data_IF_289322337631
#
_entry.id   IF_289322337631
#
_cell.length_a   1.000
_cell.length_b   1.000
_cell.length_c   1.000
_cell.angle_alpha   90.00
_cell.angle_beta   90.00
_cell.angle_gamma   90.00
#
_symmetry.space_group_name_H-M   'P 1'
#
loop_
_entity.id
_entity.type
_entity.pdbx_description
1 polymer ?
#
# COMPACT_ATOMS: atom_id res chain seq x y z
N UNK A 1 14.43 -10.96 -28.11
CA UNK A 1 14.06 -9.92 -27.69
C UNK A 1 14.96 -8.73 -28.24
N UNK A 2 14.70 -8.04 -29.23
CA UNK A 2 15.48 -7.41 -29.87
C UNK A 2 14.86 -5.55 -29.50
N UNK A 3 15.50 -4.61 -28.56
CA UNK A 3 15.52 -3.88 -28.17
C UNK A 3 15.34 -2.93 -29.38
N UNK A 4 14.62 -2.32 -29.86
CA UNK A 4 14.76 -1.46 -31.09
C UNK A 4 15.14 -0.10 -30.68
N UNK A 5 16.18 0.51 -30.98
CA UNK A 5 16.75 1.67 -30.63
C UNK A 5 16.12 2.62 -31.48
N UNK A 6 15.69 3.54 -30.63
CA UNK A 6 14.41 4.63 -31.46
C UNK A 6 15.44 5.49 -31.83
N UNK A 7 15.90 5.39 -33.58
CA UNK A 7 16.13 6.26 -34.17
C UNK A 7 16.06 7.74 -34.18
N UNK A 8 16.60 8.52 -33.25
CA UNK A 8 15.98 10.14 -33.49
C UNK A 8 16.57 10.28 -34.88
N UNK A 9 15.35 11.48 -35.45
CA UNK A 9 15.88 12.29 -36.15
C UNK A 9 17.01 13.10 -36.12
N UNK A 10 17.81 13.44 -37.08
CA UNK A 10 19.02 14.44 -36.55
C UNK A 10 18.24 15.87 -36.29
N UNK A 11 18.65 15.85 -35.34
CA UNK A 11 18.25 16.95 -34.66
C UNK A 11 18.75 17.56 -33.69
N UNK A 12 19.61 18.42 -32.83
CA UNK A 12 20.56 18.88 -31.93
C UNK A 12 19.99 18.05 -30.69
N UNK A 13 21.00 17.70 -29.93
CA UNK A 13 20.62 16.60 -28.87
C UNK A 13 20.04 17.43 -27.92
N UNK A 14 19.29 17.22 -26.77
CA UNK A 14 18.64 18.32 -26.02
C UNK A 14 19.52 18.60 -25.36
N UNK A 15 20.72 18.17 -24.83
CA UNK A 15 22.27 18.90 -24.75
C UNK A 15 22.30 20.33 -25.16
N UNK A 16 22.71 19.87 -26.51
CA UNK A 16 23.03 21.49 -27.44
C UNK A 16 21.82 22.55 -27.30
N UNK A 17 20.39 21.90 -27.12
CA UNK A 17 19.17 22.98 -27.12
C UNK A 17 19.23 23.49 -25.81
N UNK A 18 19.22 22.88 -24.84
CA UNK A 18 19.61 23.19 -23.55
C UNK A 18 21.10 24.51 -23.62
N UNK A 19 21.95 24.32 -23.87
CA UNK A 19 22.88 25.15 -23.82
C UNK A 19 22.72 26.63 -24.77
N UNK A 20 21.68 26.37 -25.53
CA UNK A 20 21.18 27.33 -26.76
C UNK A 20 19.88 27.88 -26.15
N UNK A 21 19.11 27.61 -25.19
CA UNK A 21 18.28 28.37 -24.70
C UNK A 21 16.53 27.64 -25.26
N UNK A 22 17.03 26.72 -26.07
CA UNK A 22 15.97 26.44 -26.91
C UNK A 22 14.78 25.22 -26.65
N UNK A 23 15.49 24.68 -24.89
CA UNK A 23 15.01 23.91 -24.45
C UNK A 23 13.42 24.41 -23.53
N UNK A 24 12.55 23.77 -23.35
CA UNK A 24 11.21 24.29 -22.07
C UNK A 24 12.17 24.14 -20.83
N UNK A 25 11.41 24.66 -19.95
CA UNK A 25 11.68 24.48 -18.47
C UNK A 25 11.97 22.99 -18.38
N UNK A 26 12.38 22.23 -17.28
CA UNK A 26 12.41 20.91 -16.84
C UNK A 26 12.52 21.14 -15.04
N UNK A 27 12.48 22.23 -14.57
CA UNK A 27 12.37 22.99 -13.41
C UNK A 27 10.82 21.95 -13.01
N UNK A 28 10.40 21.14 -11.73
CA UNK A 28 9.09 20.75 -11.27
C UNK A 28 9.55 21.23 -10.20
N UNK A 29 9.04 22.27 -9.03
CA UNK A 29 8.94 22.41 -8.09
C UNK A 29 8.02 21.32 -6.98
N UNK A 30 7.75 20.91 -5.80
CA UNK A 30 6.86 21.20 -4.92
C UNK A 30 6.34 22.44 -4.50
N UNK A 31 4.91 22.50 -4.29
CA UNK A 31 4.67 24.45 -3.90
C UNK A 31 3.46 23.83 -2.86
N UNK A 32 4.35 23.96 -1.81
CA UNK A 32 3.53 23.91 -0.56
C UNK A 32 3.03 24.62 -0.01
N UNK A 33 1.63 23.82 0.58
CA UNK A 33 0.30 24.48 0.80
C UNK A 33 0.13 24.38 2.32
N UNK A 34 0.15 25.69 2.77
CA UNK A 34 -0.31 25.50 4.15
C UNK A 34 -1.47 26.85 4.90
N UNK A 35 -1.90 26.79 3.74
CA UNK A 35 -3.06 28.24 4.13
C UNK A 35 -2.64 29.05 4.41
N UNK A 36 -1.43 29.67 3.72
CA UNK A 36 -0.78 31.47 3.73
C UNK A 36 -2.04 32.24 3.67
N UNK A 37 -1.75 33.63 3.73
CA UNK A 37 -2.68 34.77 3.10
C UNK A 37 -2.59 34.53 1.59
N UNK A 38 -3.89 34.91 1.26
CA UNK A 38 -3.52 35.58 -0.61
C UNK A 38 -2.59 35.98 -1.34
N UNK A 39 -2.27 37.02 -0.36
CA UNK A 39 -1.13 38.07 -1.01
C UNK A 39 0.06 37.28 -0.97
N UNK A 40 0.46 36.40 0.46
CA UNK A 40 1.73 35.44 0.17
C UNK A 40 1.36 34.53 -1.15
N UNK A 41 0.19 33.57 -0.92
CA UNK A 41 0.05 32.56 -2.31
C UNK A 41 0.21 33.19 -3.48
N UNK A 42 -0.50 34.74 -3.86
CA UNK A 42 0.37 35.51 -5.24
C UNK A 42 1.90 35.82 -5.30
N UNK A 43 2.18 36.40 -4.42
CA UNK A 43 3.48 36.59 -4.45
C UNK A 43 4.53 35.46 -4.73
N UNK A 44 4.35 34.06 -4.09
CA UNK A 44 4.89 33.04 -3.74
C UNK A 44 4.69 32.69 -5.63
N UNK A 45 3.44 33.18 -5.94
CA UNK A 45 3.12 32.38 -7.44
C UNK A 45 4.10 33.22 -8.44
N UNK A 46 4.23 34.33 -8.46
CA UNK A 46 4.83 35.24 -9.33
C UNK A 46 6.59 35.27 -9.03
N UNK A 47 7.06 34.61 -7.88
CA UNK A 47 7.95 34.29 -7.68
C UNK A 47 8.65 33.29 -8.31
N UNK A 48 7.55 32.22 -8.65
CA UNK A 48 7.77 31.11 -9.39
C UNK A 48 7.86 31.16 -10.73
N UNK A 49 7.06 32.10 -11.26
CA UNK A 49 6.79 32.57 -12.45
C UNK A 49 8.12 33.33 -13.52
N UNK A 50 8.63 34.05 -12.58
CA UNK A 50 9.87 35.32 -12.26
C UNK A 50 11.03 34.29 -12.61
N UNK A 51 10.93 32.79 -11.88
CA UNK A 51 12.03 32.08 -12.07
C UNK A 51 12.49 31.58 -13.17
N UNK A 52 11.50 32.25 -13.99
CA UNK A 52 11.22 31.05 -15.39
C UNK A 52 10.93 29.65 -15.11
N UNK A 53 10.44 29.29 -14.43
CA UNK A 53 9.23 28.04 -13.98
C UNK A 53 7.96 27.74 -14.60
N UNK A 54 7.72 27.40 -15.20
CA UNK A 54 6.58 26.65 -15.87
C UNK A 54 4.90 25.57 -15.70
N UNK A 55 6.44 24.85 -14.62
CA UNK A 55 5.13 23.48 -14.07
C UNK A 55 5.51 23.36 -12.36
N UNK A 56 4.36 23.06 -11.61
CA UNK A 56 4.81 23.23 -10.32
C UNK A 56 3.74 21.94 -9.53
N UNK A 57 4.09 21.04 -8.98
CA UNK A 57 3.13 20.70 -7.88
C UNK A 57 2.94 21.11 -6.39
N UNK A 58 0.98 21.28 -6.36
CA UNK A 58 0.67 21.72 -5.19
C UNK A 58 1.03 20.72 -4.41
N UNK A 59 0.97 21.19 -3.04
CA UNK A 59 0.85 20.14 -2.13
C UNK A 59 0.79 20.65 -0.68
N UNK A 60 -0.48 20.06 -0.09
CA UNK A 60 -1.11 19.95 0.94
C UNK A 60 0.18 19.71 2.40
N UNK A 61 0.74 21.08 2.96
CA UNK A 61 1.67 20.20 3.96
C UNK A 61 1.92 21.29 5.09
N UNK A 62 0.83 20.87 6.26
CA UNK A 62 -0.21 20.39 6.37
C UNK A 62 -0.92 22.02 5.89
N UNK A 63 -2.58 21.50 5.44
CA UNK A 63 -3.36 22.45 4.85
C UNK A 63 -4.65 22.92 5.65
N UNK A 64 -4.77 23.44 6.47
CA UNK A 64 -5.72 23.57 7.53
C UNK A 64 -7.33 23.02 7.23
N UNK A 65 -7.73 23.28 6.21
CA UNK A 65 -9.08 22.90 5.16
C UNK A 65 -8.82 22.42 4.43
N UNK A 66 -7.76 21.41 4.08
CA UNK A 66 -7.72 20.61 2.75
C UNK A 66 -9.25 19.92 2.54
N UNK A 67 -9.58 20.53 0.82
CA UNK A 67 -10.70 19.87 0.24
C UNK A 67 -12.09 20.79 0.82
N UNK A 68 -12.09 22.02 1.57
CA UNK A 68 -13.16 22.55 2.19
C UNK A 68 -12.74 23.84 1.68
N UNK A 69 -13.81 24.94 2.15
CA UNK A 69 -13.89 26.14 1.35
C UNK A 69 -12.82 26.83 1.26
N UNK A 70 -11.53 27.16 2.07
CA UNK A 70 -10.54 27.62 2.14
C UNK A 70 -9.44 26.82 1.23
N UNK A 71 -9.13 25.75 0.61
CA UNK A 71 -8.59 24.96 0.11
C UNK A 71 -8.93 25.54 -1.59
N UNK A 72 -10.40 25.22 -1.61
CA UNK A 72 -11.05 25.88 -3.31
C UNK A 72 -10.48 26.65 -3.23
N UNK A 73 -10.19 28.29 -2.68
CA UNK A 73 -10.31 29.41 -2.72
C UNK A 73 -8.99 29.72 -2.86
N UNK A 74 -7.76 28.96 -2.29
CA UNK A 74 -6.53 28.54 -2.66
C UNK A 74 -6.15 28.15 -3.72
N UNK A 75 -7.15 26.89 -4.40
CA UNK A 75 -6.32 26.07 -5.75
C UNK A 75 -7.06 27.07 -6.68
N UNK A 76 -8.23 27.95 -6.45
CA UNK A 76 -8.43 28.64 -7.88
C UNK A 76 -7.81 30.32 -7.67
N UNK A 77 -7.26 30.65 -6.95
CA UNK A 77 -6.21 31.31 -7.11
C UNK A 77 -5.16 31.04 -7.80
N UNK A 78 -4.83 29.68 -7.58
CA UNK A 78 -3.61 29.26 -8.03
C UNK A 78 -4.04 28.59 -9.71
N UNK A 79 -4.97 28.21 -9.91
CA UNK A 79 -5.57 27.94 -11.58
C UNK A 79 -5.53 28.90 -12.20
N UNK A 80 -5.94 29.89 -11.51
CA UNK A 80 -6.24 31.51 -12.04
C UNK A 80 -4.75 31.95 -12.71
N UNK A 81 -4.11 31.99 -11.78
CA UNK A 81 -2.33 32.25 -11.96
C UNK A 81 -1.98 31.69 -13.31
N UNK A 82 -2.25 30.13 -13.08
CA UNK A 82 -1.62 29.09 -13.73
C UNK A 82 -1.99 29.25 -15.29
N UNK A 83 -3.28 29.96 -15.44
CA UNK A 83 -4.41 29.52 -16.76
C UNK A 83 -3.37 31.11 -17.55
N UNK A 84 -3.55 32.15 -16.54
CA UNK A 84 -3.02 33.45 -17.22
C UNK A 84 -1.36 33.82 -17.71
N UNK A 85 -0.41 32.65 -16.91
CA UNK A 85 0.51 32.37 -17.54
C UNK A 85 1.11 31.40 -17.83
N UNK A 86 0.43 30.62 -18.43
CA UNK A 86 0.32 29.10 -19.26
C UNK A 86 1.55 28.41 -18.33
N UNK A 87 1.32 28.57 -17.14
CA UNK A 87 1.77 27.42 -16.55
C UNK A 87 0.85 26.03 -16.44
N UNK A 88 1.68 25.02 -15.87
CA UNK A 88 1.23 23.56 -15.47
C UNK A 88 0.90 23.35 -14.04
N UNK A 89 0.13 22.70 -13.57
CA UNK A 89 -0.35 22.58 -12.23
C UNK A 89 -0.02 20.60 -11.90
N UNK A 90 0.43 20.18 -11.67
CA UNK A 90 0.04 18.83 -10.43
C UNK A 90 -0.66 19.30 -9.32
N UNK A 91 -0.91 17.75 -8.63
CA UNK A 91 -1.49 18.38 -7.45
C UNK A 91 -1.38 16.73 -6.74
N UNK A 92 -0.36 16.89 -5.61
CA UNK A 92 -0.28 15.83 -4.59
C UNK A 92 -1.46 15.26 -4.22
N UNK A 93 -2.10 13.58 -4.23
CA UNK A 93 -3.17 13.19 -4.45
C UNK A 93 -3.43 12.94 -2.89
N UNK A 94 -3.25 13.92 -1.87
CA UNK A 94 -3.59 13.79 -0.66
C UNK A 94 -3.53 14.95 0.25
N UNK A 95 -4.27 14.92 1.59
CA UNK A 95 -4.38 16.19 2.17
C UNK A 95 -3.01 16.03 2.95
N UNK A 96 -2.22 15.27 2.85
CA UNK A 96 -0.85 15.09 3.37
C UNK A 96 0.19 13.85 2.86
N UNK A 97 1.72 14.44 2.93
CA UNK A 97 2.59 12.89 2.44
C UNK A 97 2.66 12.06 3.67
N UNK A 98 2.91 10.34 3.36
CA UNK A 98 2.62 9.99 2.07
C UNK A 98 1.16 9.36 1.42
N UNK A 99 1.03 9.68 0.25
CA UNK A 99 -0.05 9.36 -0.26
C UNK A 99 -1.19 8.29 0.12
N UNK A 100 -2.22 8.01 0.96
CA UNK A 100 -3.09 7.05 1.69
C UNK A 100 -3.85 6.97 2.98
N UNK A 101 -3.79 8.66 3.23
CA UNK A 101 -4.61 9.05 4.21
C UNK A 101 -6.13 9.33 3.90
N UNK A 102 -6.51 9.66 2.19
CA UNK A 102 -7.65 9.76 1.94
C UNK A 102 -8.47 11.01 2.15
N UNK A 103 -7.54 12.09 2.56
CA UNK A 103 -8.45 13.22 3.30
C UNK A 103 -8.84 12.95 4.77
N UNK A 104 -7.97 12.18 5.34
CA UNK A 104 -8.60 11.79 6.80
C UNK A 104 -9.69 10.88 6.82
N UNK A 105 -9.82 10.01 5.74
CA UNK A 105 -11.06 9.25 6.20
C UNK A 105 -10.78 8.31 7.39
N UNK A 106 -9.53 7.39 7.01
CA UNK A 106 -8.90 6.60 8.24
C UNK A 106 -8.59 6.99 9.79
N UNK A 107 -8.49 8.50 10.00
CA UNK A 107 -8.67 9.06 10.79
C UNK A 107 -8.92 7.86 12.45
N UNK A 108 -8.07 8.06 13.12
CA UNK A 108 -8.69 7.01 14.21
C UNK A 108 -8.34 5.18 14.29
N UNK A 109 -8.11 4.76 12.85
CA UNK A 109 -7.55 3.60 12.52
C UNK A 109 -8.61 2.76 12.92
N UNK A 110 -10.13 2.72 12.67
CA UNK A 110 -11.46 2.38 12.75
C UNK A 110 -12.49 2.06 12.02
N UNK A 111 -12.02 2.69 10.73
CA UNK A 111 -12.40 3.05 9.42
C UNK A 111 -12.30 1.29 8.92
N UNK A 112 -13.45 0.56 8.60
CA UNK A 112 -13.73 -1.10 8.29
C UNK A 112 -12.56 -1.32 6.62
N UNK A 113 -12.48 -0.30 6.43
CA UNK A 113 -11.56 -0.77 4.50
C UNK A 113 -10.25 -0.11 4.81
N UNK A 114 -9.31 0.37 6.11
CA UNK A 114 -8.40 0.48 7.08
C UNK A 114 -7.52 -0.44 6.72
N UNK A 115 -6.25 -0.62 6.59
CA UNK A 115 -4.96 -1.03 6.42
C UNK A 115 -5.75 -2.36 7.28
N UNK A 116 -4.99 -3.90 6.62
CA UNK A 116 -5.03 -4.96 7.50
C UNK A 116 -3.79 -5.83 7.44
N UNK A 117 -3.70 -6.62 7.61
CA UNK A 117 -2.24 -7.76 7.79
C UNK A 117 -2.65 -9.50 8.10
N UNK A 118 -2.40 -10.15 7.19
CA UNK A 118 -1.66 -11.17 8.10
C UNK A 118 -0.73 -11.18 8.77
N UNK A 119 -1.51 -11.83 9.73
CA UNK A 119 -0.32 -12.64 10.80
C UNK A 119 -0.09 -13.89 11.38
N UNK A 120 0.50 -14.43 11.95
CA UNK A 120 0.52 -15.76 13.02
C UNK A 120 1.31 -15.66 13.92
N UNK A 121 0.64 -16.40 15.40
CA UNK A 121 0.75 -16.99 16.44
C UNK A 121 1.61 -18.00 16.50
N UNK A 122 2.67 -18.43 17.13
CA UNK A 122 3.03 -19.70 16.84
C UNK A 122 3.29 -20.25 18.62
N UNK A 123 3.53 -22.06 18.19
CA UNK A 123 3.15 -22.22 20.02
C UNK A 123 4.00 -23.60 19.54
N UNK A 124 4.95 -23.93 20.46
CA UNK A 124 5.90 -25.09 20.17
C UNK A 124 5.38 -26.15 21.06
N UNK A 125 5.06 -27.59 20.46
CA UNK A 125 4.85 -28.37 21.58
C UNK A 125 5.01 -29.67 21.46
N UNK A 126 5.62 -30.76 21.99
CA UNK A 126 6.87 -31.94 22.30
C UNK A 126 5.40 -33.06 22.58
N UNK A 127 5.14 -33.99 21.92
CA UNK A 127 4.64 -34.97 21.48
C UNK A 127 5.28 -36.17 21.89
N UNK A 128 4.72 -37.42 22.16
CA UNK A 128 2.93 -37.73 22.18
C UNK A 128 1.98 -37.14 23.14
N UNK A 129 1.05 -36.48 22.83
CA UNK A 129 0.49 -35.83 23.93
C UNK A 129 -1.13 -36.23 23.55
N UNK A 130 -2.13 -36.78 24.46
CA UNK A 130 -3.46 -37.16 24.02
C UNK A 130 -4.51 -36.60 25.41
N UNK A 131 -5.30 -35.69 24.75
CA UNK A 131 -4.91 -34.66 23.70
C UNK A 131 -4.50 -33.66 24.50
N UNK A 132 -3.42 -32.56 23.29
CA UNK A 132 -2.90 -31.37 23.80
C UNK A 132 -4.21 -30.35 23.51
N UNK A 133 -3.72 -29.55 24.58
CA UNK A 133 -4.66 -28.25 25.00
C UNK A 133 -4.13 -26.77 24.66
N UNK A 134 -4.52 -25.81 23.83
CA UNK A 134 -4.05 -24.89 23.48
C UNK A 134 -5.13 -23.62 23.62
N UNK A 135 -5.30 -22.93 24.68
CA UNK A 135 -6.04 -21.64 24.34
C UNK A 135 -5.99 -20.40 23.56
N UNK A 136 -6.98 -21.09 22.14
CA UNK A 136 -6.74 -19.85 21.02
C UNK A 136 -7.67 -18.67 20.91
N UNK A 137 -8.59 -18.89 21.71
CA UNK A 137 -9.46 -17.51 22.11
C UNK A 137 -8.43 -16.27 22.50
N UNK A 138 -7.14 -16.55 23.68
CA UNK A 138 -6.62 -15.68 24.11
C UNK A 138 -5.28 -15.09 23.36
N UNK A 139 -4.90 -15.26 21.84
CA UNK A 139 -4.66 -14.79 21.07
C UNK A 139 -4.96 -13.41 20.18
N UNK A 140 -6.44 -13.12 20.07
CA UNK A 140 -7.01 -12.41 19.38
C UNK A 140 -7.21 -11.35 20.06
N UNK A 141 -7.36 -9.99 19.50
CA UNK A 141 -7.58 -9.26 20.10
C UNK A 141 -9.31 -8.96 19.19
N UNK A 142 -10.18 -7.79 20.22
CA UNK A 142 -11.89 -7.97 19.70
C UNK A 142 -12.00 -7.82 18.03
N UNK A 143 -11.04 -6.99 16.86
CA UNK A 143 -11.57 -6.77 15.42
C UNK A 143 -10.61 -8.06 14.64
N UNK A 144 -9.58 -9.10 15.44
CA UNK A 144 -9.14 -9.92 14.54
C UNK A 144 -10.15 -11.39 14.11
N UNK A 145 -9.99 -11.46 12.95
CA UNK A 145 -10.16 -12.31 11.97
C UNK A 145 -9.81 -13.76 11.76
N UNK A 146 -10.05 -14.62 12.67
CA UNK A 146 -9.49 -16.03 12.30
C UNK A 146 -9.48 -16.72 10.93
N UNK A 147 -8.19 -16.94 10.47
CA UNK A 147 -8.27 -17.48 9.61
C UNK A 147 -8.03 -19.11 9.62
N UNK A 148 -7.13 -19.51 10.01
CA UNK A 148 -6.84 -21.67 10.26
C UNK A 148 -5.84 -21.76 10.99
N UNK A 149 -5.57 -22.71 11.57
CA UNK A 149 -4.72 -23.07 12.31
C UNK A 149 -4.11 -24.22 11.59
N UNK A 150 -2.28 -24.55 11.48
CA UNK A 150 -1.90 -25.63 10.85
C UNK A 150 -0.44 -25.82 11.70
N UNK A 151 -0.36 -27.46 11.87
CA UNK A 151 0.32 -27.76 12.85
C UNK A 151 1.48 -28.65 11.61
N UNK A 152 2.43 -28.23 12.35
CA UNK A 152 4.16 -28.70 11.44
C UNK A 152 4.98 -29.78 12.53
N UNK A 153 5.46 -30.81 11.83
CA UNK A 153 7.06 -31.18 12.32
C UNK A 153 7.88 -30.24 12.56
N UNK A 154 8.75 -29.89 13.21
CA UNK A 154 10.12 -29.16 12.93
C UNK A 154 10.75 -30.11 12.62
N UNK A 155 11.42 -29.78 11.65
CA UNK A 155 12.82 -30.66 11.36
C UNK A 155 14.20 -30.68 12.06
N UNK A 156 13.91 -29.52 12.87
CA UNK A 156 15.26 -29.60 14.03
C UNK A 156 14.91 -28.68 14.94
N UNK A 157 15.14 -29.17 16.72
CA UNK A 157 15.56 -28.08 17.76
C UNK A 157 16.11 -26.89 17.69
N UNK A 158 16.85 -27.05 16.87
CA UNK A 158 17.92 -25.73 16.56
C UNK A 158 17.75 -24.79 15.86
N UNK A 159 16.45 -25.07 14.90
CA UNK A 159 16.51 -24.10 13.87
C UNK A 159 15.06 -23.82 14.23
N UNK A 160 14.15 -23.12 13.00
CA UNK A 160 12.78 -22.57 13.04
C UNK A 160 12.31 -23.64 11.66
N UNK A 161 12.75 -24.09 11.32
CA UNK A 161 12.35 -24.89 9.83
C UNK A 161 11.52 -26.04 10.09
N UNK A 162 10.33 -25.56 9.20
CA UNK A 162 9.19 -26.63 9.39
C UNK A 162 9.27 -27.62 7.95
N UNK A 163 8.44 -29.11 8.44
CA UNK A 163 8.38 -29.90 7.42
C UNK A 163 7.02 -29.67 6.62
N UNK A 164 6.84 -29.34 5.51
CA UNK A 164 5.41 -28.80 4.85
C UNK A 164 4.88 -30.57 4.63
N UNK A 165 5.47 -31.29 4.20
CA UNK A 165 4.79 -32.68 4.04
C UNK A 165 4.17 -33.13 5.23
N UNK A 166 4.67 -32.86 6.65
CA UNK A 166 3.79 -32.72 7.98
C UNK A 166 2.90 -31.95 8.17
N UNK A 167 2.33 -31.09 7.03
CA UNK A 167 1.37 -30.36 7.62
C UNK A 167 0.20 -31.25 7.44
N UNK A 168 -0.56 -30.59 9.27
CA UNK A 168 -1.93 -31.12 9.62
C UNK A 168 -2.83 -29.84 9.58
N UNK A 169 -4.01 -29.73 8.98
CA UNK A 169 -4.76 -28.38 9.09
C UNK A 169 -5.34 -29.12 10.55
N UNK A 170 -5.45 -28.21 11.63
CA UNK A 170 -6.03 -28.57 12.91
C UNK A 170 -7.28 -27.35 13.13
N UNK A 171 -7.54 -26.67 12.20
CA UNK A 171 -8.85 -25.80 12.68
C UNK A 171 -9.85 -26.26 12.59
N UNK A 172 -10.09 -27.62 12.36
CA UNK A 172 -11.25 -28.39 12.54
C UNK A 172 -11.53 -28.41 14.25
N UNK A 173 -10.49 -29.09 14.64
CA UNK A 173 -10.07 -28.91 15.89
C UNK A 173 -10.16 -28.19 16.98
N UNK A 174 -10.40 -26.79 16.80
CA UNK A 174 -10.81 -25.87 17.78
C UNK A 174 -12.51 -25.44 17.89
N UNK A 175 -12.80 -25.58 19.24
CA UNK A 175 -13.79 -25.61 19.41
C UNK A 175 -14.13 -24.90 21.26
N UNK A 176 -14.95 -23.79 20.95
CA UNK A 176 -15.37 -22.69 22.20
C UNK A 176 -14.10 -22.51 22.50
N UNK A 177 -12.80 -21.48 21.49
CA UNK A 177 -11.64 -21.17 21.15
C UNK A 177 -10.56 -21.94 22.34
N UNK A 178 -10.63 -23.19 22.31
CA UNK A 178 -9.69 -23.66 22.59
C UNK A 178 -9.06 -25.20 21.23
N UNK A 179 -8.02 -25.20 21.27
CA UNK A 179 -7.49 -26.34 20.33
C UNK A 179 -7.31 -27.25 21.31
N UNK A 180 -7.77 -28.51 20.85
CA UNK A 180 -7.71 -29.90 21.17
C UNK A 180 -7.49 -30.90 20.18
N UNK A 181 -5.86 -31.38 20.39
CA UNK A 181 -5.70 -31.79 19.17
C UNK A 181 -4.61 -33.35 19.97
N UNK A 182 -4.61 -34.04 19.25
CA UNK A 182 -3.83 -35.43 19.51
C UNK A 182 -2.34 -35.18 18.85
N UNK A 183 -1.23 -35.08 19.78
CA UNK A 183 0.25 -34.12 19.35
C UNK A 183 0.62 -35.72 19.61
N UNK A 184 1.28 -35.75 17.64
CA UNK A 184 1.77 -36.91 17.15
C UNK A 184 3.22 -37.14 17.88
N UNK A 185 3.79 -38.15 18.10
CA UNK A 185 5.51 -37.96 18.40
C UNK A 185 6.65 -36.70 17.77
N UNK A 186 6.84 -36.50 18.46
CA UNK A 186 8.22 -35.79 18.03
C UNK A 186 8.20 -33.89 18.35
N UNK A 187 9.13 -32.95 17.96
CA UNK A 187 8.48 -32.01 18.22
C UNK A 187 7.61 -31.41 16.91
N UNK A 188 6.51 -30.32 17.50
CA UNK A 188 5.21 -29.57 16.18
C UNK A 188 5.19 -28.12 16.97
N UNK A 189 5.26 -27.38 15.75
CA UNK A 189 4.67 -26.01 15.93
C UNK A 189 3.34 -25.83 15.46
N UNK A 190 2.62 -25.19 16.40
CA UNK A 190 1.29 -25.26 15.88
C UNK A 190 1.24 -23.53 15.69
N UNK A 191 0.91 -23.35 13.81
CA UNK A 191 0.80 -22.03 13.41
C UNK A 191 -0.90 -21.48 13.89
N UNK A 192 -1.56 -20.38 14.42
CA UNK A 192 -2.64 -19.33 14.21
C UNK A 192 -2.56 -18.46 13.07
N UNK A 193 -3.27 -18.71 12.14
CA UNK A 193 -3.42 -17.45 11.51
C UNK A 193 -4.07 -16.58 11.71
N UNK A 194 -4.51 -15.63 11.64
CA UNK A 194 -5.60 -14.53 11.39
C UNK A 194 -4.79 -13.16 11.28
N UNK A 195 -6.21 -12.30 10.48
CA UNK A 195 -6.02 -11.21 10.21
C UNK A 195 -6.61 -9.86 11.36
N UNK A 196 -5.19 -8.84 11.24
CA UNK A 196 -5.68 -8.24 12.28
C UNK A 196 -5.29 -6.68 11.56
N UNK A 197 -5.98 -5.56 12.36
CA UNK A 197 -5.61 -4.00 12.14
C UNK A 197 -4.13 -3.36 12.90
N UNK A 198 -3.79 -4.79 14.07
CA UNK A 198 -3.15 -4.30 14.81
C UNK A 198 -1.57 -4.31 14.56
N UNK A 199 -0.87 -3.57 13.15
CA UNK A 199 0.13 -3.97 13.25
C UNK A 199 1.24 -2.59 13.85
N UNK A 200 2.40 -3.05 13.04
CA UNK A 200 3.42 -1.99 13.39
C UNK A 200 3.76 -0.66 12.61
N UNK A 201 2.80 -0.30 11.85
CA UNK A 201 3.22 0.99 11.16
C UNK A 201 1.63 1.81 11.10
N UNK A 202 1.26 2.75 9.93
CA UNK A 202 0.26 3.08 10.22
C UNK A 202 -1.33 2.65 9.79
N UNK A 203 -2.35 2.82 11.22
CA UNK A 203 -3.25 2.30 11.26
C UNK A 203 -4.36 2.91 10.54
N UNK A 204 -4.18 4.29 10.18
CA UNK A 204 -5.11 5.66 10.18
C UNK A 204 -4.99 5.47 8.53
N UNK A 205 -4.88 4.89 7.88
CA UNK A 205 -4.18 4.48 6.35
C UNK A 205 -4.93 3.39 5.68
N UNK A 206 -4.85 3.59 4.18
CA UNK A 206 -5.93 3.06 2.97
C UNK A 206 -5.23 1.76 2.95
N UNK A 207 -6.50 0.19 2.95
CA UNK A 207 -5.73 -0.73 2.04
C UNK A 207 -4.62 -0.63 0.86
N UNK A 208 -3.69 -0.27 0.42
CA UNK A 208 -3.79 -0.39 -1.00
C UNK A 208 -3.81 -1.79 -1.88
N UNK A 209 -3.87 -2.52 -1.59
CA UNK A 209 -4.26 -3.80 -2.03
C UNK A 209 -5.87 -4.83 -1.60
N UNK A 210 -6.49 -2.98 -1.80
CA UNK A 210 -8.05 -3.46 -1.42
C UNK A 210 -8.80 -2.71 -2.30
N UNK A 211 -9.66 -3.01 -3.30
CA UNK A 211 -10.39 -1.86 -4.29
C UNK A 211 -11.41 -0.88 -3.83
N UNK A 212 -11.98 -1.21 -2.69
CA UNK A 212 -13.04 -0.56 -2.15
C UNK A 212 -12.30 0.11 -0.91
N UNK A 213 -10.88 -0.03 -0.46
CA UNK A 213 -10.12 1.43 0.28
C UNK A 213 -9.54 2.25 -1.09
N UNK A 214 -9.11 1.73 -1.83
CA UNK A 214 -8.53 2.51 -2.65
C UNK A 214 -9.83 3.81 -3.34
N UNK A 215 -10.78 3.17 -3.70
CA UNK A 215 -11.71 3.97 -4.15
C UNK A 215 -12.53 5.27 -3.23
N UNK A 216 -11.92 5.13 -2.18
CA UNK A 216 -11.84 6.27 -0.87
C UNK A 216 -10.95 7.20 -1.02
N UNK A 217 -10.12 7.00 -1.83
CA UNK A 217 -8.77 7.86 -2.07
C UNK A 217 -9.66 8.62 -3.27
N UNK A 218 -10.01 8.10 -4.16
CA UNK A 218 -10.45 8.35 -5.22
C UNK A 218 -11.60 9.14 -4.67
N UNK A 219 -12.41 9.06 -4.06
CA UNK A 219 -13.90 9.70 -3.76
C UNK A 219 -13.63 10.94 -2.97
N UNK A 220 -12.80 10.58 -2.22
CA UNK A 220 -12.17 12.13 -1.20
C UNK A 220 -11.54 12.76 -2.20
N UNK A 221 -10.63 12.80 -2.62
CA UNK A 221 -9.41 13.71 -3.08
C UNK A 221 -9.38 13.75 -4.74
N UNK A 222 -9.84 12.47 -5.95
CA UNK A 222 -9.86 13.03 -6.91
C UNK A 222 -10.81 13.60 -7.72
N UNK A 223 -12.27 13.06 -7.76
CA UNK A 223 -13.64 13.24 -7.80
C UNK A 223 -13.73 15.19 -7.19
N UNK A 224 -13.53 15.22 -6.01
CA UNK A 224 -13.46 16.62 -5.75
C UNK A 224 -13.03 17.58 -6.84
N UNK A 225 -11.96 17.07 -7.23
CA UNK A 225 -10.94 18.36 -8.11
C UNK A 225 -11.20 18.14 -9.24
N UNK A 226 -11.70 16.83 -10.01
CA UNK A 226 -12.04 16.57 -10.87
C UNK A 226 -13.33 17.38 -11.33
N UNK A 227 -14.05 17.62 -10.78
CA UNK A 227 -15.74 18.07 -10.40
C UNK A 227 -15.31 19.64 -10.61
N UNK A 228 -14.10 19.65 -10.42
CA UNK A 228 -14.16 21.77 -10.20
C UNK A 228 -13.58 22.21 -11.77
N UNK A 229 -12.40 21.77 -11.51
CA UNK A 229 -11.01 21.51 -12.63
C UNK A 229 -11.13 20.82 -14.20
N UNK A 230 -12.16 19.77 -14.02
CA UNK A 230 -11.73 18.99 -15.04
C UNK A 230 -11.71 19.53 -16.59
N UNK A 231 -12.52 20.58 -16.41
CA UNK A 231 -12.50 22.11 -17.90
C UNK A 231 -10.99 22.01 -18.08
N UNK A 232 -10.05 21.70 -17.22
CA UNK A 232 -8.45 22.27 -17.21
C UNK A 232 -7.46 21.19 -17.53
N UNK A 233 -8.21 20.05 -17.35
CA UNK A 233 -7.24 18.67 -17.20
C UNK A 233 -6.74 18.37 -18.79
N UNK A 234 -5.36 17.76 -18.39
CA UNK A 234 -4.50 17.99 -20.09
C UNK A 234 -4.28 19.27 -20.54
N UNK A 235 -4.73 20.44 -19.78
CA UNK A 235 -4.28 21.62 -20.13
C UNK A 235 -3.38 22.93 -18.79
N UNK A 236 -4.14 23.11 -18.50
CA UNK A 236 -3.42 23.72 -17.20
C UNK A 236 -3.09 22.36 -16.26
N UNK A 237 -4.11 21.94 -16.14
CA UNK A 237 -3.86 21.21 -14.64
C UNK A 237 -4.08 19.67 -14.81
N UNK A 238 -2.51 19.39 -15.27
CA UNK A 238 -1.62 18.13 -16.11
C UNK A 238 -2.08 16.62 -15.30
N UNK A 239 -2.29 16.53 -14.26
CA UNK A 239 -2.42 15.02 -13.14
C UNK A 239 -2.18 15.40 -11.66
N UNK A 240 -2.46 14.44 -11.59
CA UNK A 240 -2.44 13.97 -9.46
C UNK A 240 -1.03 13.28 -9.51
N UNK A 241 0.01 13.69 -8.22
CA UNK A 241 1.09 12.86 -8.02
C UNK A 241 0.56 12.40 -6.61
N UNK A 242 1.21 10.97 -6.94
CA UNK A 242 0.67 9.69 -6.04
C UNK A 242 2.36 9.73 -5.20
N UNK A 243 2.30 9.97 -4.45
CA UNK A 243 3.79 10.19 -3.48
C UNK A 243 3.96 8.72 -2.26
N UNK A 244 4.78 8.08 -2.51
CA UNK A 244 4.87 7.13 -1.78
C UNK A 244 4.41 6.31 -0.88
N UNK A 245 3.07 6.06 -1.97
CA UNK A 245 1.99 4.99 -1.31
C UNK A 245 2.47 3.75 -0.92
N UNK A 246 2.30 3.35 0.44
CA UNK A 246 2.99 2.04 1.36
C UNK A 246 2.01 0.94 1.86
N UNK A 247 2.47 0.51 2.52
CA UNK A 247 1.71 -1.03 2.38
C UNK A 247 1.52 -1.15 4.43
N UNK A 248 2.14 -0.11 4.44
CA UNK A 248 1.97 0.51 6.36
C UNK A 248 2.37 -0.52 7.44
N UNK A 249 3.07 -2.02 6.87
CA UNK A 249 3.69 -2.96 7.97
C UNK A 249 4.54 -2.88 8.35
N UNK A 250 5.70 -1.39 8.72
CA UNK A 250 6.66 -1.36 9.25
C UNK A 250 6.62 -0.07 9.43
N UNK A 251 7.64 0.33 10.99
CA UNK A 251 7.68 1.19 11.36
C UNK A 251 8.87 1.91 10.65
N UNK A 252 8.60 3.07 9.48
CA UNK A 252 9.58 3.32 8.78
C UNK A 252 10.13 2.51 7.61
N UNK A 253 11.45 2.77 7.08
CA UNK A 253 11.78 2.30 6.19
C UNK A 253 13.12 1.39 6.38
N UNK A 254 12.73 0.15 6.59
CA UNK A 254 13.46 -1.26 6.20
C UNK A 254 13.64 -1.62 5.54
N UNK A 255 14.44 -1.05 4.21
CA UNK A 255 14.83 -1.70 3.32
C UNK A 255 15.88 -3.49 3.02
N UNK A 256 16.09 -4.15 4.14
CA UNK A 256 16.80 -5.19 4.15
C UNK A 256 15.90 -6.05 4.87
N UNK A 257 14.28 -5.66 5.46
CA UNK A 257 13.68 -6.53 6.10
C UNK A 257 13.00 -8.04 5.32
N UNK A 258 12.51 -9.16 5.83
CA UNK A 258 12.52 -9.85 5.16
C UNK A 258 11.07 -10.73 5.74
N UNK A 259 10.34 -10.57 4.52
CA UNK A 259 8.80 -11.15 4.58
C UNK A 259 9.06 -11.86 5.95
N UNK A 260 7.92 -11.93 7.00
CA UNK A 260 7.37 -13.05 7.97
C UNK A 260 8.32 -13.15 9.30
N UNK A 261 9.94 -12.83 8.83
CA UNK A 261 10.92 -12.74 9.77
C UNK A 261 10.93 -11.50 10.66
N UNK A 262 11.41 -10.26 9.67
CA UNK A 262 11.31 -9.13 10.39
C UNK A 262 10.46 -8.11 9.99
N UNK A 263 9.49 -8.30 9.34
CA UNK A 263 7.99 -8.24 9.13
C UNK A 263 6.98 -9.12 9.38
N UNK A 264 6.78 -9.29 10.56
CA UNK A 264 5.83 -10.48 11.04
C UNK A 264 3.97 -9.86 10.73
N UNK A 265 3.84 -8.86 10.19
CA UNK A 265 2.61 -8.66 9.78
C UNK A 265 3.02 -8.19 8.41
N UNK A 266 2.16 -8.76 7.67
CA UNK A 266 2.50 -8.88 6.24
C UNK A 266 0.69 -8.05 5.54
N UNK A 267 0.89 -7.74 4.63
CA UNK A 267 -0.15 -6.83 3.23
C UNK A 267 -1.39 -7.78 3.62
N UNK A 268 -2.58 -7.48 3.46
CA UNK A 268 -3.64 -8.45 3.67
C UNK A 268 -5.15 -7.68 3.09
N UNK A 269 -6.14 -8.51 2.58
CA UNK A 269 -7.14 -7.68 1.96
C UNK A 269 -7.71 -8.69 2.15
N UNK A 270 -9.53 -9.17 1.67
CA UNK A 270 -9.99 -10.01 1.39
C UNK A 270 -10.56 -10.73 -0.19
N UNK A 271 -10.14 -9.66 -0.95
CA UNK A 271 -9.92 -9.92 -1.79
C UNK A 271 -8.53 -10.31 -2.49
N UNK A 272 -7.42 -9.96 -2.41
CA UNK A 272 -6.02 -10.24 -1.91
C UNK A 272 -6.07 -11.59 -1.88
N UNK A 273 -6.88 -12.18 -0.47
CA UNK A 273 -6.91 -13.66 -0.27
C UNK A 273 -7.60 -14.38 -1.02
N UNK A 274 -8.48 -14.22 -1.41
CA UNK A 274 -9.29 -14.80 -1.97
C UNK A 274 -8.50 -14.93 -3.31
N UNK A 275 -7.62 -14.09 -4.12
CA UNK A 275 -6.69 -15.09 -5.12
C UNK A 275 -5.47 -15.66 -4.72
N UNK A 276 -5.09 -15.39 -3.86
CA UNK A 276 -4.05 -16.32 -3.39
C UNK A 276 -4.81 -17.41 -2.86
N UNK A 277 -5.12 -17.73 -2.44
CA UNK A 277 -6.51 -19.31 -1.98
C UNK A 277 -6.25 -19.54 -3.12
N UNK A 278 -7.03 -19.19 -4.07
CA UNK A 278 -6.81 -19.66 -5.46
C UNK A 278 -5.81 -20.28 -6.25
N UNK A 279 -4.82 -19.32 -6.44
CA UNK A 279 -3.45 -19.98 -6.50
C UNK A 279 -2.61 -21.05 -6.34
N UNK A 280 -2.79 -21.24 -4.97
CA UNK A 280 -2.23 -22.12 -3.97
C UNK A 280 -3.28 -23.61 -3.58
N UNK A 281 -4.24 -23.51 -4.23
CA UNK A 281 -5.54 -24.45 -4.43
C UNK A 281 -6.00 -24.93 -2.92
N UNK A 282 -5.89 -26.04 -2.73
CA UNK A 282 -6.50 -26.89 -1.62
C UNK A 282 -5.29 -27.00 -0.50
N UNK A 283 -3.81 -26.68 -0.86
CA UNK A 283 -2.65 -26.32 0.23
C UNK A 283 -2.58 -25.30 0.51
N UNK A 284 -3.61 -24.43 0.22
CA UNK A 284 -3.51 -22.68 0.92
C UNK A 284 -3.03 -22.66 2.29
N UNK A 285 -3.92 -23.41 2.78
CA UNK A 285 -3.63 -23.10 4.49
C UNK A 285 -2.63 -23.57 4.55
N UNK A 286 -1.59 -24.78 4.51
CA UNK A 286 -0.50 -25.12 4.90
C UNK A 286 0.61 -24.67 4.40
N UNK A 287 0.41 -24.05 3.07
CA UNK A 287 1.67 -22.97 1.99
C UNK A 287 1.63 -21.89 3.39
N UNK A 288 0.88 -20.98 3.86
CA UNK A 288 0.53 -20.12 4.50
C UNK A 288 2.10 -20.02 5.83
N UNK A 289 2.46 -21.02 6.16
CA UNK A 289 3.34 -21.24 7.40
C UNK A 289 4.49 -20.90 6.59
N UNK A 290 4.96 -21.15 5.12
CA UNK A 290 6.38 -20.46 4.42
C UNK A 290 6.71 -18.62 4.53
N UNK A 291 5.56 -18.14 5.00
CA UNK A 291 5.73 -16.90 4.82
C UNK A 291 6.33 -16.24 6.04
N UNK A 292 6.48 -17.06 6.80
CA UNK A 292 7.36 -16.91 8.30
C UNK A 292 8.13 -17.82 8.52
N UNK A 293 8.20 -19.03 7.73
CA UNK A 293 9.42 -20.08 8.42
C UNK A 293 9.85 -20.54 6.66
N UNK A 294 11.03 -21.23 7.03
CA UNK A 294 11.16 -22.25 5.94
C UNK A 294 10.92 -23.47 5.90
N UNK A 295 10.41 -23.75 4.45
CA UNK A 295 9.63 -25.22 4.18
C UNK A 295 10.60 -26.06 3.48
N UNK A 296 11.41 -26.00 3.66
CA UNK A 296 12.58 -26.67 2.83
C UNK A 296 12.23 -25.90 1.31
N UNK A 297 12.58 -26.70 -0.14
CA UNK A 297 12.71 -26.57 -1.24
C UNK A 297 11.24 -25.41 -1.74
N UNK A 298 10.57 -25.58 -0.81
CA UNK A 298 8.83 -24.92 -1.27
C UNK A 298 9.09 -23.46 -1.19
N UNK A 299 9.89 -23.01 -0.26
CA UNK A 299 9.75 -21.50 0.51
C UNK A 299 9.48 -20.70 -0.80
N UNK A 300 11.27 -20.39 -1.16
CA UNK A 300 10.68 -19.59 -2.33
C UNK A 300 9.51 -19.56 -3.25
N UNK A 301 9.12 -20.74 -3.84
CA UNK A 301 7.69 -20.59 -4.55
C UNK A 301 6.91 -20.11 -4.00
N UNK A 302 6.77 -20.18 -2.57
CA UNK A 302 5.09 -20.28 -2.17
C UNK A 302 5.55 -18.32 -2.01
N UNK A 303 6.72 -17.60 -1.29
CA UNK A 303 6.60 -16.37 -1.23
C UNK A 303 6.94 -15.88 -2.21
N UNK A 304 6.80 -16.12 -3.41
CA UNK A 304 6.90 -15.84 -5.06
C UNK A 304 5.83 -15.73 -5.24
N UNK A 305 4.79 -16.74 -5.12
CA UNK A 305 3.29 -16.85 -5.27
C UNK A 305 2.56 -15.60 -4.54
N UNK A 306 2.80 -15.58 -3.34
CA UNK A 306 2.45 -14.39 -2.66
C UNK A 306 2.67 -12.70 -2.82
N UNK A 307 4.25 -12.96 -3.19
CA UNK A 307 4.29 -11.33 -4.10
C UNK A 307 3.92 -10.99 -4.97
N UNK A 308 3.68 -11.92 -6.03
CA UNK A 308 3.53 -11.89 -7.31
C UNK A 308 1.80 -11.42 -7.35
N UNK A 309 1.32 -11.94 -6.29
CA UNK A 309 -0.19 -11.52 -6.28
C UNK A 309 -0.31 -10.28 -5.67
N UNK A 310 0.52 -9.85 -4.45
CA UNK A 310 0.80 -8.88 -4.04
C UNK A 310 0.91 -7.49 -4.90
N UNK A 311 1.91 -7.97 -6.07
CA UNK A 311 2.06 -6.98 -7.39
C UNK A 311 0.53 -7.08 -8.00
N UNK A 312 0.50 -7.86 -8.17
CA UNK A 312 -1.12 -7.99 -9.48
C UNK A 312 -2.15 -7.37 -9.03
N UNK A 313 -2.67 -7.46 -7.34
CA UNK A 313 -3.37 -6.83 -6.99
C UNK A 313 -2.89 -5.37 -6.77
N UNK A 314 -2.22 -5.41 -6.78
CA UNK A 314 -1.66 -3.40 -6.57
C UNK A 314 -1.93 -2.84 -7.97
N UNK A 315 -1.32 -3.90 -8.89
CA UNK A 315 -1.97 -3.02 -10.40
C UNK A 315 -3.30 -2.66 -10.46
N UNK A 316 -3.85 -3.42 -10.45
CA UNK A 316 -5.34 -3.59 -10.77
C UNK A 316 -6.42 -2.43 -9.14
N UNK A 317 -5.84 -2.84 -8.03
CA UNK A 317 -6.53 -1.97 -7.07
C UNK A 317 -6.21 -0.43 -7.58
N UNK A 318 -4.84 -0.18 -7.55
CA UNK A 318 -4.07 1.14 -7.63
C UNK A 318 -4.14 1.73 -8.79
N UNK A 319 -2.82 1.16 -9.48
CA UNK A 319 -2.62 2.00 -10.71
C UNK A 319 -3.75 2.01 -11.69
N UNK A 320 -4.74 0.93 -11.98
CA UNK A 320 -5.75 0.91 -12.72
C UNK A 320 -7.11 1.54 -12.28
N UNK A 321 -7.38 1.86 -10.82
CA UNK A 321 -8.64 2.68 -10.55
C UNK A 321 -8.04 4.40 -11.28
N UNK A 322 -6.66 4.73 -10.69
CA UNK A 322 -6.03 5.70 -11.01
C UNK A 322 -6.12 6.03 -12.47
N UNK A 323 -5.89 4.92 -13.22
CA UNK A 323 -6.07 5.18 -14.93
C UNK A 323 -7.23 5.56 -15.33
N UNK A 324 -8.63 4.65 -15.00
CA UNK A 324 -9.59 4.89 -15.52
C UNK A 324 -10.21 6.25 -14.86
N UNK A 325 -10.05 6.79 -14.22
CA UNK A 325 -10.34 8.27 -13.66
C UNK A 325 -10.10 9.10 -14.07
N UNK A 326 -8.35 9.19 -14.71
CA UNK A 326 -8.03 10.07 -15.63
C UNK A 326 -8.55 10.09 -17.27
N UNK A 327 -8.84 8.58 -17.37
CA UNK A 327 -9.52 8.81 -18.94
C UNK A 327 -10.74 9.26 -19.22
N UNK A 328 -11.51 9.55 -18.19
CA UNK A 328 -13.07 10.00 -18.15
C UNK A 328 -12.88 11.47 -18.75
N UNK A 329 -11.48 11.92 -18.38
CA UNK A 329 -11.25 13.35 -19.21
C UNK A 329 -10.68 13.39 -20.55
#
# INVERSE_FOLDING_TARGET
>A
MRLKYWKGTAGMTRVEDNLNNKTGNYIFPFFWQNGADEQTLQTELLKIYESNIRAFCVEARPHPDYAGERWWHDMDIIMDFARTHDMKVWLLDDDRFPTGHANKIFNGGNHPLSVRFLTVHNTDVYGPMKPGYLLVKSIFQEDDVFVGAVAYKRCSEEDDSLNLESAVDVTGYIQNGWLRWEVPEGLWRILVFYITRHGNGKLDYFNIIDSDSVKLLLEQVYEPHYARYGADFGKTFMGFFSDEPEFSNLPGYEFRARLGKDMPFIPWSREFGARLQERLGKNFLSCLGALWYEVGEYTSAIRFAYMDEVTKTLKNSFFHADREMVQRS
#
